data_IF_003662929101
#
_entry.id   IF_003662929101
#
_cell.length_a   1.000
_cell.length_b   1.000
_cell.length_c   1.000
_cell.angle_alpha   90.00
_cell.angle_beta   90.00
_cell.angle_gamma   90.00
#
_symmetry.space_group_name_H-M   'P 1'
#
loop_
_entity.id
_entity.type
_entity.pdbx_description
1 polymer ?
#
# COMPACT_ATOMS: atom_id res chain seq x y z
N UNK A 1 6.98 -15.26 -1.48
CA UNK A 1 6.54 -14.72 -2.80
C UNK A 1 6.93 -12.80 -2.34
N UNK A 2 7.78 -12.12 -3.32
CA UNK A 2 7.55 -10.74 -2.95
C UNK A 2 6.99 -10.37 -3.90
N UNK A 3 5.96 -9.18 -3.25
CA UNK A 3 5.03 -8.74 -4.25
C UNK A 3 5.97 -7.02 -4.04
N UNK A 4 5.94 -6.45 -5.03
CA UNK A 4 6.39 -5.00 -5.07
C UNK A 4 5.11 -3.78 -5.57
N UNK A 5 4.80 -2.77 -4.99
CA UNK A 5 3.67 -2.19 -5.27
C UNK A 5 5.25 -0.15 -5.79
N UNK A 6 4.82 0.20 -6.80
CA UNK A 6 4.70 1.35 -7.06
C UNK A 6 3.95 2.44 -6.78
N UNK A 7 4.20 3.31 -7.10
CA UNK A 7 3.49 4.80 -6.59
C UNK A 7 2.58 4.26 -6.57
N UNK A 8 1.16 5.13 -5.53
CA UNK A 8 0.77 5.41 -5.08
C UNK A 8 -0.15 6.74 -5.17
N UNK A 9 0.96 7.65 -4.81
CA UNK A 9 -0.30 9.12 -5.33
C UNK A 9 -1.05 9.22 -4.86
N UNK A 10 -1.51 9.67 -3.33
CA UNK A 10 -2.60 9.87 -2.31
C UNK A 10 -4.24 8.37 -3.20
N UNK A 11 -3.55 7.70 -3.79
CA UNK A 11 -5.06 7.26 -4.72
C UNK A 11 -5.71 5.68 -3.34
N UNK A 12 -6.12 5.93 -2.22
CA UNK A 12 -6.33 5.33 -1.34
C UNK A 12 -7.31 3.91 -1.89
N UNK A 13 -8.21 4.39 -3.00
CA UNK A 13 -9.13 2.70 -3.41
C UNK A 13 -8.15 1.92 -4.22
N UNK A 14 -7.34 2.33 -4.85
CA UNK A 14 -6.26 1.75 -6.17
C UNK A 14 -5.91 0.83 -5.34
N UNK A 15 -4.71 1.71 -4.06
CA UNK A 15 -4.15 0.58 -3.08
C UNK A 15 -4.96 -0.27 -2.54
N UNK A 16 -6.21 -0.22 -1.71
CA UNK A 16 -6.98 -1.30 -1.43
C UNK A 16 -7.42 -2.20 -2.25
N UNK A 17 -7.75 -1.75 -3.31
CA UNK A 17 -7.79 -2.70 -4.58
C UNK A 17 -6.84 -3.88 -5.44
N UNK A 18 -5.97 -3.13 -4.89
CA UNK A 18 -4.87 -3.89 -5.60
C UNK A 18 -4.58 -4.72 -4.40
N UNK A 19 -4.27 -4.41 -2.87
CA UNK A 19 -4.15 -4.89 -1.99
C UNK A 19 -4.93 -6.66 -1.81
N UNK A 20 -6.62 -6.61 -2.41
CA UNK A 20 -6.99 -7.30 -2.42
C UNK A 20 -6.56 -8.69 -3.22
N UNK A 21 -5.54 -8.50 -4.36
CA UNK A 21 -4.58 -9.43 -4.99
C UNK A 21 -3.67 -9.83 -4.09
N UNK A 22 -2.75 -9.91 -3.09
CA UNK A 22 -1.71 -9.73 -2.47
C UNK A 22 -2.10 -10.94 -1.28
N UNK A 23 -1.33 -11.84 -1.72
CA UNK A 23 -1.30 -12.63 -0.16
C UNK A 23 -0.38 -12.65 0.60
N UNK A 24 -0.67 -12.65 1.82
CA UNK A 24 0.42 -11.99 2.64
C UNK A 24 0.75 -13.61 3.13
N UNK A 25 0.43 -14.71 3.54
CA UNK A 25 0.43 -15.88 4.02
C UNK A 25 1.40 -16.65 4.19
N UNK A 26 2.01 -17.02 5.23
CA UNK A 26 3.10 -17.65 5.42
C UNK A 26 4.41 -16.58 5.67
N UNK A 27 5.46 -17.09 4.42
CA UNK A 27 6.60 -15.88 3.97
C UNK A 27 6.47 -14.87 2.96
N UNK A 28 5.34 -14.61 2.25
CA UNK A 28 5.19 -14.15 1.76
C UNK A 28 5.29 -12.11 2.01
N UNK A 29 6.05 -11.37 1.17
CA UNK A 29 6.28 -10.01 1.71
C UNK A 29 5.74 -9.24 0.39
N UNK A 30 5.54 -8.23 0.95
CA UNK A 30 4.97 -6.59 0.16
C UNK A 30 5.77 -5.98 0.43
N UNK A 31 6.46 -5.24 -0.75
CA UNK A 31 7.54 -3.97 -0.46
C UNK A 31 7.04 -2.65 -1.03
N UNK A 32 6.74 -2.01 -0.60
CA UNK A 32 6.59 -0.84 -1.14
C UNK A 32 7.26 0.31 -1.52
N UNK A 33 7.31 0.92 -2.84
CA UNK A 33 8.61 1.12 -3.15
C UNK A 33 8.93 2.62 -3.24
N UNK A 34 7.80 3.33 -2.67
CA UNK A 34 7.92 5.15 -2.85
C UNK A 34 6.42 5.73 -2.87
N UNK A 35 6.56 7.06 -2.94
CA UNK A 35 5.54 7.76 -3.85
C UNK A 35 3.99 7.85 -3.29
N UNK A 36 3.66 7.52 -1.76
CA UNK A 36 3.13 7.31 -1.16
C UNK A 36 2.09 8.92 -1.18
N UNK A 37 2.41 9.90 -1.45
CA UNK A 37 1.71 11.52 -1.53
C UNK A 37 1.64 12.01 -2.75
N UNK A 38 0.96 13.03 -2.89
CA UNK A 38 0.87 13.94 -3.70
C UNK A 38 0.04 12.97 -4.81
N UNK A 39 -0.60 14.63 -5.61
CA UNK A 39 -1.81 14.43 -6.68
C UNK A 39 -3.12 13.78 -6.31
N UNK A 40 -3.32 12.57 -5.63
CA UNK A 40 -4.44 12.31 -5.31
C UNK A 40 -5.05 12.48 -3.82
N UNK A 41 -6.48 12.72 -3.33
CA UNK A 41 -6.85 13.77 -2.80
C UNK A 41 -7.30 13.02 -1.32
N UNK A 42 -6.77 12.02 -1.15
CA UNK A 42 -6.58 11.23 0.22
C UNK A 42 -5.31 10.84 0.57
N UNK A 43 -3.98 11.58 0.60
CA UNK A 43 -2.32 11.12 0.67
C UNK A 43 -2.12 10.79 2.50
N UNK A 44 -3.55 11.13 3.31
CA UNK A 44 -3.40 11.07 5.19
C UNK A 44 -3.98 9.38 4.79
N UNK A 45 -4.95 9.01 3.88
CA UNK A 45 -6.13 7.63 4.05
C UNK A 45 -4.62 6.35 3.89
N UNK A 46 -3.68 7.00 2.43
CA UNK A 46 -2.52 5.74 2.14
C UNK A 46 -1.57 5.77 3.23
N UNK A 47 -1.22 7.10 3.97
CA UNK A 47 -0.10 6.59 5.30
C UNK A 47 -0.20 5.78 6.23
N UNK A 48 -2.28 6.20 6.60
CA UNK A 48 -2.95 5.17 7.58
C UNK A 48 -2.85 3.65 7.26
N UNK A 49 -3.24 3.67 6.14
CA UNK A 49 -3.33 2.61 6.19
C UNK A 49 -2.31 1.45 5.70
N UNK A 50 -1.14 2.38 5.27
CA UNK A 50 0.46 1.77 5.03
C UNK A 50 0.87 1.19 6.66
N UNK A 51 0.47 2.29 7.79
CA UNK A 51 0.96 2.31 8.97
C UNK A 51 0.08 1.14 9.68
N UNK A 52 -1.39 1.13 9.69
CA UNK A 52 -1.87 -0.01 10.08
C UNK A 52 -1.22 -1.17 10.05
N UNK A 53 -1.23 -1.69 8.10
CA UNK A 53 -0.47 -2.69 7.90
C UNK A 53 0.42 -3.34 8.31
N UNK A 54 1.05 -2.24 8.72
CA UNK A 54 2.58 -2.51 9.83
C UNK A 54 2.78 -3.19 10.58
N UNK A 55 1.49 -2.66 11.80
CA UNK A 55 0.83 -2.99 12.64
C UNK A 55 1.77 -2.45 14.10
N UNK A 56 2.01 -1.26 14.35
CA UNK A 56 2.40 -0.17 15.38
C UNK A 56 1.43 -0.07 15.83
#
# INVERSE_FOLDING_TARGET
MIYAMSDIHGCIGELQKNMEQVDLGGDNRIVFCGDYIDYGDSSYYVLKYLWDLHGF
#
